data_IF_088756601947
#
_entry.id   IF_088756601947
#
_cell.length_a   1.000
_cell.length_b   1.000
_cell.length_c   1.000
_cell.angle_alpha   90.00
_cell.angle_beta   90.00
_cell.angle_gamma   90.00
#
_symmetry.space_group_name_H-M   'P 1'
#
loop_
_entity.id
_entity.type
_entity.pdbx_description
1 polymer ?
#
# COMPACT_ATOMS: atom_id res chain seq x y z
N UNK A 1 -6.49 9.69 3.37
CA UNK A 1 -5.91 11.12 2.81
C UNK A 1 -4.78 10.71 1.99
N UNK A 2 -4.85 11.76 1.05
CA UNK A 2 -3.56 11.83 0.02
C UNK A 2 -2.87 12.82 0.48
N UNK A 3 -1.60 12.96 1.29
CA UNK A 3 -0.93 13.61 1.39
C UNK A 3 -0.20 14.56 0.43
N UNK A 4 -0.70 15.96 0.57
CA UNK A 4 0.42 16.34 -0.48
C UNK A 4 0.90 17.86 0.60
N UNK A 5 2.47 17.68 0.58
CA UNK A 5 3.14 18.48 1.51
C UNK A 5 3.18 19.96 0.17
N UNK A 6 3.67 21.23 1.07
CA UNK A 6 3.91 22.36 0.51
C UNK A 6 5.38 22.36 0.04
N UNK A 7 5.65 22.49 -1.09
CA UNK A 7 7.12 22.28 -0.95
C UNK A 7 7.62 23.83 -1.70
N UNK A 8 7.80 24.70 -1.40
CA UNK A 8 8.60 26.32 -2.17
C UNK A 8 9.80 26.18 -2.47
N UNK A 9 10.17 26.16 -3.73
CA UNK A 9 11.45 26.19 -4.45
C UNK A 9 11.55 26.94 -5.34
N UNK A 10 12.74 27.71 -5.83
CA UNK A 10 12.85 28.92 -7.15
C UNK A 10 12.76 28.25 -8.26
N UNK A 11 12.97 26.95 -8.55
CA UNK A 11 13.00 26.52 -9.74
C UNK A 11 12.11 24.59 -10.08
N UNK A 12 11.80 24.17 -10.43
CA UNK A 12 11.36 22.74 -11.40
C UNK A 12 10.57 22.11 -9.52
N UNK A 13 9.34 22.89 -9.39
CA UNK A 13 8.57 22.47 -8.01
C UNK A 13 8.45 21.06 -8.35
N UNK A 14 8.68 20.29 -9.41
CA UNK A 14 8.00 18.31 -9.76
C UNK A 14 9.48 17.98 -10.10
N UNK A 15 10.21 17.51 -9.63
CA UNK A 15 11.30 16.64 -9.56
C UNK A 15 10.71 15.63 -9.99
N UNK A 16 10.21 14.92 -11.60
CA UNK A 16 9.75 13.39 -11.82
C UNK A 16 11.37 12.64 -10.99
N UNK A 17 10.65 12.21 -10.06
CA UNK A 17 11.81 10.95 -9.16
C UNK A 17 11.58 9.88 -10.47
N UNK A 18 13.21 9.23 -10.56
CA UNK A 18 13.57 8.41 -11.31
C UNK A 18 12.97 6.79 -10.55
N UNK A 19 12.44 7.10 -9.74
CA UNK A 19 12.07 5.83 -8.50
C UNK A 19 10.88 5.92 -7.92
N UNK A 20 9.48 5.24 -8.00
CA UNK A 20 9.18 5.12 -6.63
C UNK A 20 9.72 5.15 -5.08
N UNK A 21 9.27 5.73 -4.29
CA UNK A 21 9.34 5.39 -2.96
C UNK A 21 8.36 5.23 -1.74
N UNK A 22 8.30 4.06 -0.48
CA UNK A 22 7.22 3.88 -0.05
C UNK A 22 8.48 3.95 1.58
N UNK A 23 7.88 4.35 2.40
CA UNK A 23 8.27 4.37 4.05
C UNK A 23 7.71 3.64 4.52
N UNK A 24 8.10 3.04 5.70
CA UNK A 24 7.36 2.02 6.77
C UNK A 24 8.28 2.48 7.69
N UNK A 25 7.02 3.11 8.78
CA UNK A 25 7.68 3.57 10.20
C UNK A 25 7.14 3.06 11.10
N UNK A 26 7.63 3.51 12.35
CA UNK A 26 7.53 3.51 13.75
C UNK A 26 8.06 4.48 14.35
N UNK A 27 7.37 4.75 15.88
CA UNK A 27 8.06 6.06 16.54
C UNK A 27 9.72 6.05 16.77
N UNK A 28 10.04 4.25 16.24
CA UNK A 28 11.42 4.35 16.83
C UNK A 28 12.46 4.38 15.15
N UNK A 29 11.44 3.85 14.53
CA UNK A 29 12.87 3.69 13.29
C UNK A 29 11.94 3.70 12.20
N UNK A 30 12.37 4.04 10.97
CA UNK A 30 11.66 4.29 9.81
C UNK A 30 12.51 3.66 8.86
N UNK A 31 12.06 2.89 7.75
CA UNK A 31 12.62 2.15 6.32
C UNK A 31 12.34 2.60 5.33
N UNK A 32 12.70 3.39 4.10
CA UNK A 32 12.30 3.73 2.62
C UNK A 32 12.71 2.71 1.50
N UNK A 33 11.75 2.25 1.39
CA UNK A 33 11.97 1.47 0.02
C UNK A 33 12.15 2.12 -1.09
N UNK A 34 12.81 2.11 -1.81
CA UNK A 34 13.20 2.46 -3.44
C UNK A 34 12.76 1.67 -4.49
N UNK A 35 12.10 2.09 -5.34
CA UNK A 35 12.01 1.17 -6.72
C UNK A 35 12.05 2.06 -7.63
N UNK A 36 13.26 1.73 -8.46
CA UNK A 36 13.73 2.50 -9.81
C UNK A 36 13.19 1.77 -10.99
N UNK A 37 12.35 2.96 -10.98
CA UNK A 37 11.43 2.94 -12.42
C UNK A 37 12.31 2.63 -14.28
N UNK A 38 12.05 1.18 -14.62
CA UNK A 38 12.71 1.59 -15.87
C UNK A 38 12.63 2.38 -16.66
N UNK A 39 12.81 3.23 -17.80
CA UNK A 39 12.21 3.79 -18.77
C UNK A 39 11.09 3.10 -19.51
N UNK A 40 10.00 3.34 -19.54
CA UNK A 40 8.92 2.41 -19.64
C UNK A 40 9.01 2.20 -20.90
N UNK A 41 9.96 3.21 -22.16
CA UNK A 41 9.65 2.70 -23.54
C UNK A 41 10.76 1.64 -23.59
N UNK A 42 12.10 2.10 -23.06
CA UNK A 42 13.41 0.79 -23.33
C UNK A 42 13.31 -0.23 -22.14
N UNK A 43 12.87 -0.62 -21.17
CA UNK A 43 13.05 -1.37 -19.79
C UNK A 43 14.63 -1.61 -19.96
N UNK A 44 14.81 -0.40 -19.68
CA UNK A 44 16.63 -0.02 -19.39
C UNK A 44 16.22 1.38 -18.23
N UNK A 45 17.29 0.66 -17.63
CA UNK A 45 17.72 1.90 -16.48
C UNK A 45 18.79 2.87 -17.19
N UNK A 46 18.16 4.38 -17.11
CA UNK A 46 19.05 5.19 -17.27
C UNK A 46 19.95 5.52 -16.77
N UNK A 47 21.01 6.34 -18.27
CA UNK A 47 22.79 6.17 -17.73
C UNK A 47 23.16 6.92 -16.85
N UNK A 48 21.93 7.99 -16.39
CA UNK A 48 22.31 8.61 -15.18
C UNK A 48 22.49 7.95 -13.81
N UNK A 49 21.43 7.05 -13.87
CA UNK A 49 21.19 5.53 -12.70
C UNK A 49 22.69 5.21 -12.80
N UNK A 50 23.57 4.86 -13.10
CA UNK A 50 25.02 3.89 -13.11
C UNK A 50 25.73 5.19 -12.45
N UNK A 51 25.89 6.42 -12.32
CA UNK A 51 26.08 7.39 -11.34
C UNK A 51 26.11 7.63 -10.16
N UNK A 52 24.77 6.88 -9.59
CA UNK A 52 24.25 6.92 -8.12
C UNK A 52 24.15 8.09 -7.59
N UNK A 53 23.24 8.73 -8.07
CA UNK A 53 22.71 10.05 -7.63
C UNK A 53 21.16 9.49 -8.21
N UNK A 54 19.99 9.28 -7.40
CA UNK A 54 19.04 9.27 -7.38
C UNK A 54 18.08 10.78 -6.85
N UNK A 55 19.27 11.61 -7.14
CA UNK A 55 19.23 13.43 -7.09
C UNK A 55 18.35 13.68 -5.64
N UNK A 56 18.13 12.77 -4.83
CA UNK A 56 17.62 12.91 -3.62
C UNK A 56 18.70 12.72 -2.65
N UNK A 57 18.54 12.89 -1.26
CA UNK A 57 19.21 12.85 -0.08
C UNK A 57 19.86 11.34 0.14
N UNK A 58 19.40 10.09 -0.46
CA UNK A 58 20.03 8.90 -0.36
C UNK A 58 20.83 8.86 0.48
N UNK A 59 20.71 7.97 1.54
CA UNK A 59 21.80 7.95 2.58
C UNK A 59 22.10 8.92 3.59
N UNK A 60 21.68 10.07 3.52
CA UNK A 60 21.67 11.17 4.02
C UNK A 60 20.90 11.43 5.25
N UNK A 61 19.98 11.88 6.82
CA UNK A 61 19.24 12.42 7.59
C UNK A 61 18.05 12.95 6.39
N UNK A 62 16.83 12.79 6.13
CA UNK A 62 16.52 13.64 5.42
C UNK A 62 15.45 14.31 6.00
N UNK A 63 15.18 14.18 7.20
CA UNK A 63 14.56 14.81 8.32
C UNK A 63 15.63 14.60 9.52
N UNK A 64 15.25 15.88 10.98
CA UNK A 64 15.85 15.58 11.95
C UNK A 64 15.09 14.77 13.43
N UNK A 65 13.29 14.87 12.68
CA UNK A 65 12.47 14.44 13.37
C UNK A 65 11.64 13.36 12.20
N UNK A 66 10.82 12.28 12.91
CA UNK A 66 10.15 11.35 12.04
C UNK A 66 9.03 11.56 13.33
N UNK A 67 7.40 12.33 12.74
CA UNK A 67 6.22 12.23 14.17
C UNK A 67 5.30 11.34 12.57
N UNK A 68 4.68 10.70 13.56
CA UNK A 68 3.60 9.77 13.15
C UNK A 68 2.03 10.77 13.18
N UNK A 69 1.71 11.02 12.47
CA UNK A 69 0.03 11.52 12.91
C UNK A 69 -0.96 10.64 12.39
N UNK A 70 -0.66 9.98 13.81
CA UNK A 70 -2.29 8.28 13.69
C UNK A 70 -3.20 8.90 14.60
N UNK A 71 -4.65 9.20 13.37
CA UNK A 71 -5.39 10.13 14.84
C UNK A 71 -5.47 8.47 15.26
N UNK A 72 -6.44 8.91 16.36
CA UNK A 72 -7.27 7.51 16.85
C UNK A 72 -8.61 7.45 17.22
N UNK A 73 -9.39 6.84 17.10
CA UNK A 73 -11.12 7.36 16.90
C UNK A 73 -11.80 5.97 17.31
N UNK A 74 -12.73 6.28 18.39
CA UNK A 74 -13.40 5.25 18.61
C UNK A 74 -14.23 4.86 17.42
N UNK A 75 -14.17 3.18 16.61
CA UNK A 75 -14.78 2.46 15.62
C UNK A 75 -15.63 1.64 16.30
N UNK A 76 -16.38 0.80 15.51
CA UNK A 76 -17.85 0.30 16.08
C UNK A 76 -17.75 -0.85 14.38
N UNK A 77 -16.91 -2.38 14.55
CA UNK A 77 -17.57 -3.52 13.40
C UNK A 77 -18.30 -3.40 13.35
N UNK A 78 -18.51 -3.19 12.15
CA UNK A 78 -19.50 -3.57 10.61
C UNK A 78 -19.31 -4.95 10.12
N UNK A 79 -20.50 -5.73 10.17
CA UNK A 79 -20.40 -7.37 9.66
C UNK A 79 -21.51 -7.29 8.73
N UNK A 80 -22.22 -6.91 8.38
CA UNK A 80 -23.35 -6.93 7.70
C UNK A 80 -23.56 -5.30 6.80
N UNK A 81 -24.33 -5.71 5.49
CA UNK A 81 -24.24 -5.02 4.48
C UNK A 81 -25.51 -3.69 4.89
N UNK A 82 -26.20 -4.01 5.77
CA UNK A 82 -27.07 -3.06 6.32
C UNK A 82 -26.29 -1.97 6.99
N UNK A 83 -25.36 -2.44 7.98
CA UNK A 83 -24.32 -1.83 9.08
C UNK A 83 -23.84 -1.22 8.23
N UNK A 84 -23.06 -1.46 7.00
CA UNK A 84 -22.40 -0.84 6.14
C UNK A 84 -23.02 0.50 5.46
N UNK A 85 -23.97 0.27 4.45
CA UNK A 85 -24.96 1.05 4.20
C UNK A 85 -25.62 1.93 4.71
N UNK A 86 -25.90 2.14 6.39
CA UNK A 86 -26.34 2.87 7.17
C UNK A 86 -25.33 3.83 7.41
N UNK A 87 -23.96 3.66 7.63
CA UNK A 87 -22.44 4.69 7.87
C UNK A 87 -22.15 4.68 6.69
N UNK A 88 -22.35 4.30 5.45
CA UNK A 88 -21.57 4.77 3.93
C UNK A 88 -21.55 5.90 3.43
N UNK A 89 -21.97 6.97 3.95
CA UNK A 89 -21.48 7.92 3.92
C UNK A 89 -21.09 8.85 4.92
N UNK A 90 -20.55 8.61 5.80
CA UNK A 90 -19.75 9.20 6.11
C UNK A 90 -18.16 8.87 5.85
N UNK A 91 -17.98 7.94 5.64
CA UNK A 91 -16.86 7.11 4.63
C UNK A 91 -15.66 7.29 5.40
N UNK A 92 -15.92 7.11 6.52
CA UNK A 92 -14.88 7.04 7.94
C UNK A 92 -14.60 5.31 7.76
N UNK A 93 -14.18 4.47 6.94
CA UNK A 93 -13.47 2.79 7.29
C UNK A 93 -12.71 3.28 7.70
N UNK A 94 -11.86 2.17 8.30
CA UNK A 94 -10.67 1.11 8.47
C UNK A 94 -11.09 -0.34 8.40
N UNK A 95 -10.15 -0.92 7.95
CA UNK A 95 -10.22 -2.46 7.94
C UNK A 95 -8.77 -2.93 8.33
N UNK A 96 -9.17 -4.13 8.90
CA UNK A 96 -8.13 -4.94 9.78
C UNK A 96 -8.33 -6.04 9.00
N UNK A 97 -7.11 -7.10 8.52
CA UNK A 97 -7.03 -8.39 7.94
C UNK A 97 -6.13 -8.80 8.64
N UNK A 98 -6.17 -9.86 8.69
CA UNK A 98 -5.52 -11.40 9.34
C UNK A 98 -5.22 -12.17 8.47
N UNK A 99 -4.45 -12.60 7.89
CA UNK A 99 -4.27 -13.43 6.77
C UNK A 99 -2.86 -14.48 6.89
N UNK A 100 -2.66 -15.55 6.26
CA UNK A 100 -1.67 -16.44 6.31
C UNK A 100 -1.16 -15.86 4.71
N UNK A 101 0.90 -15.54 5.29
CA UNK A 101 1.11 -15.62 3.98
C UNK A 101 2.38 -16.54 4.23
N UNK A 102 2.10 -18.00 3.83
CA UNK A 102 2.77 -18.90 3.62
C UNK A 102 2.64 -19.52 5.35
N UNK A 103 4.11 -19.38 6.08
CA UNK A 103 4.08 -20.09 7.63
C UNK A 103 4.11 -19.12 8.82
N UNK A 104 3.62 -17.64 8.17
CA UNK A 104 3.50 -16.59 8.92
C UNK A 104 2.35 -15.71 9.12
N UNK A 105 2.11 -14.90 10.03
CA UNK A 105 0.67 -14.95 10.17
C UNK A 105 0.60 -12.93 10.19
N UNK A 106 0.43 -12.33 9.63
CA UNK A 106 0.03 -11.04 8.65
C UNK A 106 -1.13 -10.16 9.41
N UNK A 107 -0.66 -9.12 9.81
CA UNK A 107 -1.85 -8.31 10.54
C UNK A 107 -1.58 -6.78 9.78
N UNK A 108 -2.62 -6.50 8.60
CA UNK A 108 -2.56 -5.66 8.05
C UNK A 108 -3.44 -4.52 8.87
N UNK A 109 -3.29 -3.28 8.84
CA UNK A 109 -4.56 -2.39 9.39
C UNK A 109 -3.94 -1.17 8.59
N UNK A 110 -5.31 -0.58 7.95
CA UNK A 110 -5.30 0.72 6.80
C UNK A 110 -7.00 1.45 7.11
N UNK A 111 -7.09 2.68 6.76
CA UNK A 111 -8.16 3.22 6.52
C UNK A 111 -8.68 2.78 5.08
N UNK A 112 -10.06 2.82 4.89
CA UNK A 112 -10.15 2.53 3.49
C UNK A 112 -10.78 3.62 3.02
N UNK A 113 -10.15 4.54 1.76
CA UNK A 113 -10.46 5.70 1.47
C UNK A 113 -11.39 5.29 0.28
N UNK A 114 -11.26 4.00 -0.17
CA UNK A 114 -12.58 4.01 -1.53
C UNK A 114 -13.49 2.65 -1.19
N UNK A 115 -14.62 2.97 -1.06
CA UNK A 115 -15.26 1.97 -1.18
C UNK A 115 -16.71 2.29 -1.87
N UNK A 116 -17.35 1.40 -2.83
CA UNK A 116 -18.31 1.06 -3.42
C UNK A 116 -19.29 0.04 -2.71
N UNK A 117 -20.58 1.06 -2.89
CA UNK A 117 -22.00 0.40 -2.68
C UNK A 117 -23.02 0.29 -3.16
N UNK A 118 -23.37 -0.65 -3.78
CA UNK A 118 -24.63 -1.22 -4.92
C UNK A 118 -26.07 -1.52 -3.74
N UNK A 119 -26.76 -0.51 -3.35
CA UNK A 119 -27.89 -0.95 -2.79
C UNK A 119 -29.09 -2.35 -3.12
N UNK A 120 -29.32 -1.77 -4.78
CA UNK A 120 -30.20 -2.93 -5.44
C UNK A 120 -29.42 -3.75 -5.50
N UNK A 121 -28.96 -4.47 -5.59
CA UNK A 121 -27.92 -5.75 -5.32
C UNK A 121 -27.14 -6.15 -3.79
N UNK A 122 -27.49 -5.10 -2.94
CA UNK A 122 -26.69 -5.86 -1.81
C UNK A 122 -25.55 -5.82 -1.69
N UNK A 123 -24.94 -5.50 -2.31
CA UNK A 123 -23.04 -5.59 -2.54
C UNK A 123 -22.35 -4.32 -2.36
N UNK A 124 -21.11 -4.62 -2.13
CA UNK A 124 -20.39 -3.43 -1.63
C UNK A 124 -18.63 -4.05 -1.72
N UNK A 125 -17.70 -3.32 -2.11
CA UNK A 125 -16.58 -3.56 -2.16
C UNK A 125 -15.56 -2.44 -2.01
N UNK A 126 -14.80 -2.81 -1.01
CA UNK A 126 -13.18 -2.04 -0.86
C UNK A 126 -12.31 -2.35 -1.61
N UNK A 127 -11.83 -1.03 -2.02
CA UNK A 127 -10.29 -1.14 -2.76
C UNK A 127 -9.27 -0.45 -2.18
N UNK A 128 -7.95 -0.92 -1.86
CA UNK A 128 -7.17 -0.27 -1.07
C UNK A 128 -6.40 0.68 -2.02
N UNK A 129 -5.78 2.09 -1.77
CA UNK A 129 -4.19 2.20 -2.68
C UNK A 129 -3.59 1.44 -2.01
N UNK A 130 -1.70 1.66 -2.90
CA UNK A 130 -1.20 1.04 -2.45
C UNK A 130 -0.66 0.45 -0.77
N UNK A 131 -0.98 -0.78 -0.43
CA UNK A 131 0.06 -1.00 1.00
C UNK A 131 0.90 -1.43 0.93
N UNK A 132 1.69 -1.66 1.66
CA UNK A 132 2.81 -2.64 1.79
C UNK A 132 2.36 -4.60 2.72
N UNK A 133 2.71 -5.20 1.05
CA UNK A 133 2.53 -6.40 1.49
C UNK A 133 3.90 -7.15 1.38
N UNK A 134 4.35 -7.98 2.56
CA UNK A 134 5.28 -8.92 2.23
C UNK A 134 5.18 -9.90 1.24
N UNK A 135 6.55 -10.17 0.51
CA UNK A 135 6.48 -10.96 -0.61
C UNK A 135 7.53 -11.78 -0.06
N UNK A 136 7.83 -12.79 -0.28
CA UNK A 136 9.11 -13.64 0.13
C UNK A 136 9.72 -14.32 -1.19
N UNK A 137 10.48 -13.83 -1.44
CA UNK A 137 11.82 -14.23 -2.38
C UNK A 137 13.28 -13.64 -2.34
N UNK A 138 13.75 -13.08 -1.43
CA UNK A 138 15.39 -12.69 -1.47
C UNK A 138 16.03 -13.80 -0.23
N UNK A 139 17.08 -13.58 -0.25
CA UNK A 139 18.21 -14.49 0.67
C UNK A 139 18.08 -14.19 2.12
N UNK A 140 17.63 -15.22 3.26
CA UNK A 140 17.86 -15.20 4.61
C UNK A 140 17.28 -14.68 5.42
N UNK A 141 16.06 -14.90 5.40
CA UNK A 141 15.13 -14.52 6.21
C UNK A 141 14.20 -13.44 6.89
N UNK A 142 14.94 -12.06 5.84
CA UNK A 142 14.02 -10.74 5.78
C UNK A 142 12.78 -10.92 5.22
N UNK A 143 11.76 -10.29 4.95
CA UNK A 143 10.79 -10.05 4.60
C UNK A 143 11.27 -8.55 3.30
N UNK A 144 10.73 -9.10 1.61
CA UNK A 144 10.98 -8.14 1.26
C UNK A 144 9.30 -8.10 0.94
N UNK A 145 8.93 -6.18 0.53
CA UNK A 145 7.61 -5.64 1.30
C UNK A 145 7.35 -5.09 -0.43
N UNK A 146 6.21 -5.52 -1.34
CA UNK A 146 5.76 -4.74 -2.24
C UNK A 146 4.85 -4.23 -2.09
N UNK A 147 4.55 -2.65 -2.67
CA UNK A 147 2.87 -2.00 -2.48
C UNK A 147 2.25 -3.03 -3.62
N UNK A 148 0.60 -3.44 -3.07
CA UNK A 148 -0.05 -3.85 -3.62
C UNK A 148 -1.05 -3.60 -3.33
N UNK A 149 -2.20 -3.73 -4.20
CA UNK A 149 -4.07 -2.90 -4.60
C UNK A 149 -4.40 -4.16 -4.17
N UNK A 150 -5.19 -4.23 -1.98
CA UNK A 150 -6.12 -5.22 -2.17
C UNK A 150 -7.67 -4.88 -2.30
N UNK A 151 -8.24 -5.94 -3.11
CA UNK A 151 -9.82 -5.52 -2.88
C UNK A 151 -10.37 -6.76 -2.16
N UNK A 152 -11.36 -6.28 -1.92
CA UNK A 152 -12.59 -7.37 -1.26
C UNK A 152 -14.17 -6.50 -1.30
N UNK A 153 -15.01 -7.85 -1.05
CA UNK A 153 -16.07 -7.72 -1.32
C UNK A 153 -17.29 -9.03 -0.01
N UNK A 154 -16.06 -8.85 0.79
CA UNK A 154 -16.74 -10.34 1.79
C UNK A 154 -15.78 -9.95 2.86
N UNK A 155 -15.78 -11.15 3.86
CA UNK A 155 -15.27 -10.87 5.22
C UNK A 155 -13.94 -11.57 5.27
N UNK A 156 -14.00 -12.69 4.34
CA UNK A 156 -13.33 -14.12 4.38
C UNK A 156 -12.14 -14.16 3.30
N UNK A 157 -12.47 -13.40 2.81
CA UNK A 157 -11.09 -13.22 1.31
C UNK A 157 -10.92 -12.24 0.61
N UNK A 158 -9.92 -12.08 0.30
CA UNK A 158 -9.35 -10.81 -0.32
C UNK A 158 -9.04 -11.26 -1.82
N UNK A 159 -8.58 -10.30 -2.52
CA UNK A 159 -7.96 -10.20 -4.28
C UNK A 159 -7.03 -9.11 -3.52
N UNK A 160 -4.93 -9.50 -3.99
CA UNK A 160 -3.84 -9.21 -3.86
C UNK A 160 -3.39 -8.91 -5.55
N UNK A 161 -2.98 -7.59 -5.49
CA UNK A 161 -2.23 -7.14 -6.72
C UNK A 161 -0.90 -7.01 -6.14
N UNK A 162 -0.21 -7.41 -6.77
CA UNK A 162 1.14 -7.13 -5.90
C UNK A 162 1.95 -5.99 -7.45
N UNK A 163 2.58 -5.23 -6.75
CA UNK A 163 3.08 -4.27 -7.77
C UNK A 163 2.44 -3.53 -8.81
N UNK A 164 1.27 -2.79 -8.32
CA UNK A 164 0.15 -2.54 -9.36
C UNK A 164 1.02 -0.93 -9.46
N UNK A 165 0.63 -0.05 -10.39
CA UNK A 165 0.26 -0.87 -11.70
C UNK A 165 1.31 -1.28 -12.73
N UNK A 166 2.54 -1.18 -12.15
CA UNK A 166 3.61 -1.20 -12.98
C UNK A 166 4.09 -3.10 -13.57
N UNK A 167 3.56 -3.29 -12.39
CA UNK A 167 3.97 -4.90 -12.28
C UNK A 167 4.92 -5.74 -13.10
N UNK A 168 5.74 -4.91 -12.87
CA UNK A 168 7.64 -5.32 -13.26
C UNK A 168 8.21 -6.51 -12.34
N UNK A 169 8.17 -6.17 -11.20
CA UNK A 169 8.75 -6.52 -9.81
C UNK A 169 7.70 -7.85 -9.33
N UNK A 170 6.10 -7.64 -9.72
CA UNK A 170 5.86 -9.16 -9.91
C UNK A 170 5.98 -10.28 -10.97
N UNK A 171 6.38 -10.34 -11.77
CA UNK A 171 6.43 -10.84 -12.88
C UNK A 171 7.10 -12.17 -12.57
N UNK A 172 8.10 -12.32 -11.54
CA UNK A 172 8.95 -13.43 -10.34
C UNK A 172 7.79 -13.76 -9.85
N UNK A 173 6.85 -13.46 -9.27
CA UNK A 173 5.81 -13.91 -8.34
C UNK A 173 4.69 -14.95 -9.03
N UNK A 174 4.64 -16.33 -7.99
CA UNK A 174 3.05 -16.69 -8.19
C UNK A 174 2.32 -15.73 -9.16
N UNK A 175 1.69 -16.59 -10.42
CA UNK A 175 0.49 -15.76 -11.05
C UNK A 175 0.80 -14.49 -10.94
N UNK A 176 2.34 -13.98 -11.40
CA UNK A 176 2.71 -12.86 -11.88
C UNK A 176 2.13 -11.42 -11.15
N UNK A 177 2.25 -11.84 -9.67
CA UNK A 177 1.52 -11.58 -8.25
C UNK A 177 0.19 -10.83 -8.08
N UNK A 178 -0.49 -12.04 -8.93
CA UNK A 178 -1.83 -11.62 -8.57
C UNK A 178 -2.63 -12.86 -8.56
N UNK A 179 -3.20 -12.63 -6.94
CA UNK A 179 -3.75 -13.66 -5.80
C UNK A 179 -5.09 -13.40 -5.88
N UNK A 180 -5.67 -14.24 -6.20
CA UNK A 180 -7.16 -14.22 -6.51
C UNK A 180 -7.86 -15.00 -4.97
N UNK A 181 -9.43 -14.42 -4.19
CA UNK A 181 -9.62 -14.89 -3.14
C UNK A 181 -8.79 -16.08 -2.10
N UNK A 182 -7.60 -15.07 -1.86
CA UNK A 182 -7.11 -15.21 -0.48
C UNK A 182 -7.51 -15.10 0.61
N UNK A 183 -7.52 -16.69 1.42
CA UNK A 183 -8.54 -16.91 2.96
C UNK A 183 -7.75 -15.78 3.55
N UNK A 184 -8.26 -14.99 4.78
CA UNK A 184 -8.33 -14.54 5.24
C UNK A 184 -9.58 -14.29 6.53
N UNK A 185 -9.33 -13.27 7.37
CA UNK A 185 -10.39 -12.31 8.25
C UNK A 185 -9.99 -11.20 8.23
N UNK A 186 -11.00 -10.13 7.78
CA UNK A 186 -11.42 -8.95 7.59
C UNK A 186 -12.34 -8.36 8.40
N UNK A 187 -11.85 -7.39 9.47
CA UNK A 187 -13.01 -6.44 10.32
C UNK A 187 -12.41 -5.27 9.93
N UNK A 188 -13.93 -4.74 9.14
CA UNK A 188 -14.09 -3.59 9.03
C UNK A 188 -14.62 -3.09 10.04
N UNK A 189 -14.49 -1.56 10.20
CA UNK A 189 -14.52 -0.75 11.49
C UNK A 189 -15.06 0.89 11.09
N UNK A 190 -16.19 1.44 11.36
CA UNK A 190 -16.48 2.48 11.20
C UNK A 190 -16.65 3.63 12.59
#
# INVERSE_FOLDING_TARGET
SVMAGNMYVEKDLLKQPPYLFQVAGSIKEQRIFRTFIPDCAKRKLPSWMKKNLTGDTHGKPLFDEFGLNIIREKATPVSKFDEIASVFLENRFSAKVMAKVEDKSVCLEFPVNHMNVKRETRQWQVETGPILIPVMGGNGGAFDYLPAFVHFNSFDKMDIFHDYPFGYRSLGLLNKGVLSSVPCNIKLFA
#
